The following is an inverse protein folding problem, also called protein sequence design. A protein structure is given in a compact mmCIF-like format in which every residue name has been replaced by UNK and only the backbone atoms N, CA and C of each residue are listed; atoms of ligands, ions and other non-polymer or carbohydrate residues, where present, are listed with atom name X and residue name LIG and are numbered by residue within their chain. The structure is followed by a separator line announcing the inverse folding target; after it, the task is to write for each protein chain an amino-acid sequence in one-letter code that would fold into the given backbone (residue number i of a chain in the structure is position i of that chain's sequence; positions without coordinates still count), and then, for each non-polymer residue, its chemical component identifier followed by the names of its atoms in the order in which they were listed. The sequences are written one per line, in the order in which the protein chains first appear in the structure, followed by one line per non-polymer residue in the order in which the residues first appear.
data_IF_509333100865
#
_entry.id   IF_509333100865
#
_cell.length_a   1.000
_cell.length_b   1.000
_cell.length_c   1.000
_cell.angle_alpha   90.00
_cell.angle_beta   90.00
_cell.angle_gamma   90.00
#
_symmetry.space_group_name_H-M   'P 1'
#
loop_
_entity.id
_entity.type
_entity.pdbx_description
1 polymer ?
#
# COMPACT_ATOMS: atom_id res chain seq x y z
N UNK A 1 6.79 -21.66 -28.49
CA UNK A 1 7.61 -21.26 -27.61
C UNK A 1 6.31 -20.60 -26.72
N UNK A 2 6.50 -21.27 -25.40
CA UNK A 2 5.36 -20.77 -24.21
C UNK A 2 5.69 -19.00 -23.70
N UNK A 3 4.89 -18.33 -23.51
CA UNK A 3 5.41 -17.07 -22.79
C UNK A 3 4.69 -17.30 -21.70
N UNK A 4 6.71 -17.16 -21.50
CA UNK A 4 6.22 -17.36 -19.40
C UNK A 4 5.83 -16.51 -19.24
N UNK A 5 4.37 -16.55 -18.40
CA UNK A 5 3.22 -15.64 -17.64
C UNK A 5 4.88 -14.68 -16.70
N UNK A 6 4.53 -13.70 -17.21
CA UNK A 6 5.47 -12.66 -16.81
C UNK A 6 4.60 -12.14 -14.80
N UNK A 7 5.46 -11.90 -13.83
CA UNK A 7 4.57 -12.20 -12.29
C UNK A 7 5.53 -11.08 -12.10
N UNK A 8 4.46 -10.32 -11.99
CA UNK A 8 5.29 -8.81 -11.30
C UNK A 8 5.00 -9.02 -9.86
N UNK A 9 5.42 -8.01 -8.92
CA UNK A 9 5.30 -8.01 -7.41
C UNK A 9 5.21 -6.73 -7.31
N UNK A 10 4.48 -6.75 -5.95
CA UNK A 10 3.28 -5.52 -5.11
C UNK A 10 4.37 -5.39 -3.71
N UNK A 11 5.05 -4.28 -3.17
CA UNK A 11 5.12 -3.89 -1.94
C UNK A 11 4.17 -3.80 -1.34
N UNK A 12 3.66 -4.41 0.21
CA UNK A 12 2.29 -3.76 0.93
C UNK A 12 3.38 -3.40 2.30
N UNK A 13 2.71 -2.39 3.30
CA UNK A 13 2.57 -2.12 4.38
C UNK A 13 1.82 -1.68 5.16
N UNK A 14 1.39 -2.90 5.99
CA UNK A 14 0.30 -3.26 6.98
C UNK A 14 0.88 -1.83 8.29
N UNK A 15 -0.11 -0.95 7.95
CA UNK A 15 0.82 0.44 9.18
C UNK A 15 0.62 0.24 10.71
N UNK A 16 0.67 0.94 11.15
CA UNK A 16 0.89 0.57 12.91
C UNK A 16 -0.44 0.66 13.39
N UNK A 17 -1.77 1.52 12.64
CA UNK A 17 -3.14 1.00 13.18
C UNK A 17 -3.75 -0.38 12.63
N UNK A 18 -3.08 -1.26 11.67
CA UNK A 18 -3.38 -2.20 11.12
C UNK A 18 -2.50 -3.65 12.19
N UNK A 19 -1.73 -2.65 12.83
CA UNK A 19 -0.92 -3.94 13.49
C UNK A 19 -1.44 -3.69 14.76
N UNK A 20 -2.06 -2.42 15.60
CA UNK A 20 -2.53 -2.22 16.81
C UNK A 20 -3.94 -2.71 17.01
N UNK A 21 -4.62 -3.05 15.66
CA UNK A 21 -5.84 -3.45 15.65
C UNK A 21 -5.95 -5.05 15.39
N UNK A 22 -5.02 -5.49 15.39
CA UNK A 22 -4.59 -7.31 15.46
C UNK A 22 -5.26 -7.85 13.91
N UNK A 23 -4.75 -7.02 12.55
CA UNK A 23 -5.53 -7.05 11.39
C UNK A 23 -4.30 -7.88 10.71
N UNK A 24 -3.23 -8.15 10.94
CA UNK A 24 -2.08 -8.73 9.99
C UNK A 24 -2.69 -9.91 9.67
N UNK A 25 -2.86 -11.26 10.42
CA UNK A 25 -3.37 -12.05 9.79
C UNK A 25 -4.62 -12.15 8.71
N UNK A 26 -5.45 -11.49 8.97
CA UNK A 26 -6.90 -11.27 8.22
C UNK A 26 -6.59 -10.26 6.94
N UNK A 27 -5.67 -9.62 6.91
CA UNK A 27 -4.80 -8.80 5.41
C UNK A 27 -3.95 -9.86 4.60
N UNK A 28 -3.17 -10.52 5.63
CA UNK A 28 -2.61 -11.59 4.53
C UNK A 28 -3.19 -12.53 4.08
N UNK A 29 -3.98 -13.38 4.29
CA UNK A 29 -5.02 -14.22 4.25
C UNK A 29 -5.90 -14.09 3.00
N UNK A 30 -6.07 -12.66 2.95
CA UNK A 30 -6.85 -11.83 1.93
C UNK A 30 -5.90 -12.11 0.71
N UNK A 31 -4.70 -12.34 0.43
CA UNK A 31 -3.44 -11.72 -0.23
C UNK A 31 -3.44 -13.73 -0.76
N UNK A 32 -3.54 -14.31 0.19
CA UNK A 32 -2.81 -15.66 0.01
C UNK A 32 -4.21 -16.21 -0.93
N UNK A 33 -5.46 -16.25 0.07
CA UNK A 33 -6.46 -16.56 -0.62
C UNK A 33 -6.87 -16.56 -2.34
N UNK A 34 -6.45 -15.54 -2.37
CA UNK A 34 -6.19 -14.57 -3.96
C UNK A 34 -5.43 -15.58 -4.79
N UNK A 35 -4.77 -16.50 -4.07
CA UNK A 35 -3.27 -16.56 -4.85
C UNK A 35 -1.78 -16.13 -4.77
N UNK A 36 -1.98 -15.05 -4.76
CA UNK A 36 -0.64 -14.39 -4.74
C UNK A 36 0.63 -15.06 -3.47
N UNK A 37 1.71 -14.96 -4.22
CA UNK A 37 2.67 -15.83 -3.30
C UNK A 37 3.53 -14.24 -2.18
N UNK A 38 3.76 -15.10 -0.67
CA UNK A 38 4.51 -13.98 -0.35
C UNK A 38 5.80 -14.37 -0.23
N UNK A 39 6.55 -13.33 -0.92
CA UNK A 39 8.24 -13.83 -1.26
C UNK A 39 8.73 -13.04 -0.12
N UNK A 40 8.31 -12.11 0.32
CA UNK A 40 8.97 -11.31 1.57
C UNK A 40 8.25 -11.03 2.51
N UNK A 41 8.52 -11.13 4.17
CA UNK A 41 7.60 -10.57 4.88
C UNK A 41 8.32 -10.17 6.44
N UNK A 42 8.74 -9.05 6.76
CA UNK A 42 8.94 -8.72 7.89
C UNK A 42 8.18 -7.68 9.24
N UNK A 43 8.20 -7.95 10.18
CA UNK A 43 7.69 -6.74 11.17
C UNK A 43 9.15 -5.78 11.68
N UNK A 44 8.90 -4.72 11.51
CA UNK A 44 10.41 -3.57 11.68
C UNK A 44 9.45 -2.34 12.16
N UNK A 45 9.95 -1.22 12.88
CA UNK A 45 10.47 -0.09 13.10
C UNK A 45 10.38 0.53 12.78
N UNK A 46 9.98 1.50 10.97
CA UNK A 46 10.73 2.26 10.30
C UNK A 46 11.03 3.42 10.53
N UNK A 47 12.80 3.81 9.97
CA UNK A 47 13.36 5.05 10.17
C UNK A 47 12.33 6.19 9.56
N UNK A 48 12.78 7.47 10.08
CA UNK A 48 12.16 8.33 9.38
C UNK A 48 12.77 8.50 7.82
N UNK A 49 13.98 8.41 7.54
CA UNK A 49 14.62 8.33 6.36
C UNK A 49 14.27 6.94 5.65
N UNK A 50 13.97 6.06 6.01
CA UNK A 50 12.91 5.14 5.32
C UNK A 50 11.96 5.43 5.22
N UNK A 51 11.00 6.17 5.52
CA UNK A 51 9.87 6.90 5.65
C UNK A 51 9.60 7.65 4.14
N UNK A 52 10.76 9.11 4.27
CA UNK A 52 10.89 10.04 3.77
C UNK A 52 11.08 9.55 2.30
N UNK A 53 11.82 8.50 2.32
CA UNK A 53 12.47 7.68 1.06
C UNK A 53 11.09 7.06 0.03
N UNK A 54 10.80 6.22 0.91
CA UNK A 54 9.00 5.92 0.43
C UNK A 54 8.58 7.12 0.04
N UNK A 55 8.17 7.67 0.27
CA UNK A 55 6.87 8.81 0.36
C UNK A 55 7.42 9.92 -0.40
N UNK A 56 8.71 10.15 -0.91
CA UNK A 56 9.24 11.08 -1.62
C UNK A 56 8.28 11.22 -2.84
N UNK A 57 8.01 12.82 -2.81
CA UNK A 57 7.04 13.68 -3.83
C UNK A 57 7.88 14.92 -4.17
N UNK A 58 7.43 15.22 -5.39
CA UNK A 58 7.76 16.68 -5.76
C UNK A 58 7.12 17.84 -5.57
N UNK A 59 7.26 18.74 -5.64
CA UNK A 59 7.13 20.27 -5.43
C UNK A 59 5.10 20.57 -6.49
N UNK A 60 5.52 19.99 -7.10
CA UNK A 60 3.81 19.86 -7.99
C UNK A 60 3.13 19.12 -7.53
N UNK A 61 3.60 17.68 -6.74
CA UNK A 61 2.46 17.17 -6.22
C UNK A 61 1.80 17.57 -4.89
N UNK A 62 3.00 18.38 -4.22
CA UNK A 62 2.57 19.30 -2.84
C UNK A 62 1.92 20.20 -2.81
N UNK A 63 1.73 21.23 -3.81
CA UNK A 63 1.09 21.69 -4.67
C UNK A 63 -0.28 21.28 -4.90
N UNK A 64 -0.57 20.66 -6.20
CA UNK A 64 -1.72 19.90 -6.39
C UNK A 64 -2.29 19.31 -5.04
N UNK A 65 -1.63 18.84 -4.10
CA UNK A 65 -3.06 18.14 -3.18
C UNK A 65 -2.87 19.14 -2.28
N UNK A 66 -1.69 20.24 -1.78
CA UNK A 66 -2.30 21.38 -0.86
C UNK A 66 -3.65 21.93 -1.49
N UNK A 67 -3.55 22.37 -2.88
CA UNK A 67 -4.30 23.59 -3.19
C UNK A 67 -6.05 22.83 -2.68
N UNK A 68 -5.99 21.54 -2.87
CA UNK A 68 -7.41 20.32 -2.72
C UNK A 68 -7.71 20.72 -1.45
N UNK A 69 -6.84 20.24 -0.36
CA UNK A 69 -6.97 21.23 0.98
C UNK A 69 -7.68 22.19 1.29
N UNK A 70 -6.45 23.11 0.60
CA UNK A 70 -7.38 24.89 0.63
C UNK A 70 -9.15 24.90 0.13
N UNK A 71 -9.33 24.52 -0.98
CA UNK A 71 -10.46 24.48 -1.68
C UNK A 71 -11.19 23.84 -0.50
N UNK A 72 -11.41 22.45 0.40
CA UNK A 72 -11.93 21.68 1.06
C UNK A 72 -12.47 22.67 2.14
N UNK A 73 -11.34 23.53 2.58
CA UNK A 73 -11.08 24.32 4.23
C UNK A 73 -12.37 25.41 3.92
N UNK A 74 -11.94 26.40 2.99
CA UNK A 74 -12.74 27.01 2.11
C UNK A 74 -14.34 26.98 2.10
N UNK A 75 -14.61 25.52 1.37
CA UNK A 75 -16.29 24.91 1.44
C UNK A 75 -16.95 24.77 2.34
N UNK A 76 -15.97 24.48 3.35
CA UNK A 76 -16.65 24.52 5.02
C UNK A 76 -16.49 25.61 5.87
N UNK A 77 -15.88 26.76 5.41
CA UNK A 77 -16.12 28.24 5.87
C UNK A 77 -14.75 27.91 7.46
N UNK A 78 -14.07 27.07 6.79
CA UNK A 78 -12.54 26.94 7.95
C UNK A 78 -11.72 27.98 7.70
N UNK A 79 -10.81 28.78 8.27
CA UNK A 79 -9.31 29.48 8.53
C UNK A 79 -8.42 28.86 7.50
N UNK A 80 -7.81 29.23 6.24
CA UNK A 80 -7.08 29.20 5.76
C UNK A 80 -5.35 30.13 6.35
N UNK A 81 -4.35 29.02 6.77
CA UNK A 81 -3.18 29.60 7.39
C UNK A 81 -2.02 29.68 7.11
N UNK A 82 -1.86 28.78 5.60
CA UNK A 82 -0.43 28.33 4.96
C UNK A 82 -1.04 28.34 3.90
N UNK A 83 0.23 28.48 3.13
CA UNK A 83 0.48 28.69 1.47
C UNK A 83 -0.13 27.01 1.15
N UNK A 84 -0.97 26.77 0.03
CA UNK A 84 -1.03 25.72 -0.55
C UNK A 84 -0.04 24.44 -0.40
N UNK A 85 0.97 25.24 -0.86
CA UNK A 85 2.10 23.89 -1.10
C UNK A 85 2.57 23.20 0.61
N UNK A 86 2.59 23.96 1.46
CA UNK A 86 2.96 23.61 2.68
C UNK A 86 1.89 22.48 3.61
N UNK A 87 0.68 22.64 2.93
CA UNK A 87 -0.67 21.99 3.52
C UNK A 87 -0.55 20.30 2.85
N UNK A 88 0.12 20.13 1.57
CA UNK A 88 0.75 19.41 1.04
C UNK A 88 2.21 18.29 1.36
N UNK A 89 3.38 19.62 1.73
CA UNK A 89 4.18 18.69 2.60
C UNK A 89 3.77 18.40 3.87
N UNK A 90 2.99 18.86 4.65
CA UNK A 90 1.70 18.38 5.57
C UNK A 90 1.88 16.87 5.80
N UNK A 91 1.31 16.88 4.77
CA UNK A 91 0.42 15.19 4.42
C UNK A 91 1.76 14.55 4.76
N UNK A 92 2.81 14.66 4.21
CA UNK A 92 3.77 13.44 4.12
C UNK A 92 4.93 13.33 5.45
N UNK A 93 4.32 14.98 6.38
CA UNK A 93 4.94 14.83 7.84
C UNK A 93 4.07 14.24 8.62
N UNK A 94 2.81 14.47 8.23
CA UNK A 94 2.17 13.51 9.40
C UNK A 94 2.32 12.13 9.21
N UNK A 95 2.30 11.66 7.92
CA UNK A 95 2.51 9.96 7.29
C UNK A 95 3.63 9.75 7.93
N UNK A 96 4.90 10.37 8.15
CA UNK A 96 5.82 9.96 8.24
C UNK A 96 5.79 9.75 10.03
N UNK A 97 5.66 10.96 10.42
CA UNK A 97 5.01 10.97 11.77
C UNK A 97 4.27 9.52 12.13
N UNK A 98 3.96 9.20 12.00
CA UNK A 98 2.04 8.36 12.03
C UNK A 98 2.88 6.77 11.75
N UNK A 99 3.99 6.70 10.45
CA UNK A 99 4.92 5.50 10.51
C UNK A 99 5.56 5.05 11.00
N UNK A 100 6.40 6.12 11.82
CA UNK A 100 7.74 6.05 12.90
C UNK A 100 6.98 5.64 14.41
N UNK A 101 5.61 6.40 14.57
CA UNK A 101 5.29 6.21 15.61
C UNK A 101 4.73 4.29 16.28
N UNK A 102 4.66 3.39 15.28
CA UNK A 102 4.75 1.76 16.08
C UNK A 102 5.41 0.64 14.65
N UNK A 103 5.02 -0.46 14.69
CA UNK A 103 5.20 -1.14 14.43
C UNK A 103 4.64 -1.40 13.10
N UNK A 104 5.48 -1.87 11.64
CA UNK A 104 4.72 -1.71 10.52
C UNK A 104 5.30 -3.41 10.32
N UNK A 105 4.25 -3.97 8.99
CA UNK A 105 4.48 -5.53 8.79
C UNK A 105 4.69 -4.94 7.11
N UNK A 106 5.96 -4.91 6.64
CA UNK A 106 6.30 -4.86 5.24
C UNK A 106 5.82 -6.29 4.48
N UNK A 107 5.35 -6.77 3.48
CA UNK A 107 5.37 -7.59 2.53
C UNK A 107 5.61 -7.76 1.48
N UNK A 108 6.18 -8.28 0.71
CA UNK A 108 6.15 -8.35 -0.93
C UNK A 108 5.12 -9.72 -1.28
N UNK A 109 4.33 -9.45 -1.73
CA UNK A 109 3.42 -10.34 -2.96
C UNK A 109 3.77 -9.92 -4.56
N UNK A 110 3.64 -12.17 -4.55
CA UNK A 110 4.13 -11.86 -6.13
C UNK A 110 2.82 -12.54 -6.55
N UNK A 111 2.93 -12.32 -7.91
CA UNK A 111 1.76 -13.23 -8.78
C UNK A 111 1.10 -11.84 -10.19
N UNK A 112 0.62 -12.79 -11.08
CA UNK A 112 0.31 -12.12 -12.58
C UNK A 112 -0.39 -10.63 -11.69
N UNK A 113 0.10 -9.99 -12.45
CA UNK A 113 -0.34 -8.38 -12.56
C UNK A 113 -0.83 -8.09 -11.19
N UNK A 114 0.56 -8.27 -10.19
CA UNK A 114 0.44 -7.97 -8.30
C UNK A 114 0.13 -6.77 -7.92
N UNK A 115 0.38 -5.64 -8.83
CA UNK A 115 -0.05 -4.67 -7.97
C UNK A 115 -1.27 -3.92 -8.29
N UNK A 116 -2.24 -4.44 -9.23
CA UNK A 116 -3.11 -4.30 -9.63
C UNK A 116 -4.44 -4.79 -8.89
N UNK A 117 -3.83 -6.56 -8.90
CA UNK A 117 -4.49 -7.66 -8.21
C UNK A 117 -4.35 -6.78 -6.75
N UNK A 118 -3.18 -6.07 -6.07
CA UNK A 118 -3.04 -5.68 -4.56
C UNK A 118 -4.24 -5.08 -4.88
N UNK A 119 -3.87 -4.01 -5.62
CA UNK A 119 -4.92 -2.21 -5.23
C UNK A 119 -6.51 -2.83 -4.95
N UNK A 120 -6.69 -3.51 -5.83
CA UNK A 120 -8.10 -4.50 -6.40
C UNK A 120 -8.69 -4.75 -4.57
N UNK A 121 -7.72 -5.33 -4.09
CA UNK A 121 -8.17 -6.02 -2.41
C UNK A 121 -8.17 -4.58 -1.16
N UNK A 122 -7.03 -4.28 -1.77
CA UNK A 122 -6.79 -2.95 -0.54
C UNK A 122 -8.02 -2.10 -1.05
N UNK A 123 -8.66 -2.09 -1.86
CA UNK A 123 -9.74 -0.62 -2.08
C UNK A 123 -9.03 0.83 -2.11
N UNK A 124 -10.04 1.81 -2.44
CA UNK A 124 -9.90 2.96 -2.52
C UNK A 124 -9.11 3.67 -0.95
N UNK A 125 -8.23 4.65 -1.30
CA UNK A 125 -7.40 5.29 -0.39
C UNK A 125 -8.05 5.73 0.71
N UNK A 126 -8.79 6.52 0.59
CA UNK A 126 -10.05 6.97 1.76
C UNK A 126 -10.81 5.72 2.09
N UNK A 127 -10.98 5.48 3.42
CA UNK A 127 -11.78 4.51 3.69
C UNK A 127 -13.08 4.52 3.45
N UNK A 128 -13.50 5.56 3.91
CA UNK A 128 -15.24 5.74 3.87
C UNK A 128 -15.96 5.93 2.57
N UNK A 129 -15.23 6.22 1.77
CA UNK A 129 -15.41 5.80 -0.04
C UNK A 129 -15.15 4.46 -0.56
N UNK A 130 -14.14 3.75 0.56
CA UNK A 130 -13.78 2.42 -0.05
C UNK A 130 -15.13 1.76 -0.17
N UNK A 131 -15.04 0.60 -1.48
CA UNK A 131 -16.36 -0.38 -2.07
C UNK A 131 -15.96 -1.47 -0.53
N UNK A 132 -17.09 -1.72 -0.27
CA UNK A 132 -17.54 -3.23 0.95
C UNK A 132 -16.59 -4.44 0.14
N UNK A 133 -16.16 -5.08 0.82
CA UNK A 133 -14.89 -6.48 0.20
C UNK A 133 -13.87 -5.85 0.17
N UNK A 134 -13.80 -4.81 0.49
CA UNK A 134 -11.79 -4.26 0.23
C UNK A 134 -11.14 -4.45 1.48
N UNK A 135 -10.18 -4.18 2.02
CA UNK A 135 -9.28 -3.96 2.95
C UNK A 135 -9.61 -2.46 3.76
N UNK A 136 -9.45 -1.74 3.53
CA UNK A 136 -10.27 -0.37 4.12
C UNK A 136 -11.73 -0.33 3.84
N UNK A 137 -12.69 -0.84 2.91
CA UNK A 137 -14.37 -0.64 3.14
C UNK A 137 -14.18 -1.61 4.10
N UNK A 138 -14.19 -2.51 4.57
CA UNK A 138 -14.34 -3.70 5.67
C UNK A 138 -13.77 -3.43 6.98
N UNK A 139 -12.86 -2.46 7.16
CA UNK A 139 -12.07 -2.14 8.65
C UNK A 139 -11.59 -0.78 8.87
N UNK A 140 -11.87 -0.37 8.48
CA UNK A 140 -11.81 1.48 8.62
C UNK A 140 -12.86 1.94 7.69
N UNK A 141 -13.01 3.14 9.04
CA UNK A 141 -14.06 4.37 8.13
C UNK A 141 -13.77 5.72 8.12
N UNK A 142 -12.38 6.17 8.75
CA UNK A 142 -11.17 7.24 8.50
C UNK A 142 -11.81 7.98 7.11
N UNK A 143 -11.54 9.19 6.96
CA UNK A 143 -11.69 10.07 5.75
C UNK A 143 -10.49 11.17 5.76
N UNK A 144 -10.51 11.80 3.98
CA UNK A 144 -9.50 13.15 4.24
C UNK A 144 -10.35 13.82 5.36
N UNK A 145 -11.23 14.14 5.25
CA UNK A 145 -12.11 15.44 6.19
C UNK A 145 -11.53 15.06 7.45
N UNK A 146 -11.88 14.26 7.92
CA UNK A 146 -11.61 13.71 9.60
C UNK A 146 -9.88 13.99 10.08
N UNK A 147 -9.14 13.51 8.91
CA UNK A 147 -7.70 13.34 8.92
C UNK A 147 -7.09 15.03 9.11
N UNK A 148 -7.74 16.07 8.38
CA UNK A 148 -7.25 17.20 7.87
C UNK A 148 -7.71 18.19 9.15
N UNK A 149 -8.68 17.94 9.71
CA UNK A 149 -9.74 18.77 10.81
C UNK A 149 -8.35 17.92 12.03
N UNK A 150 -8.44 17.43 12.35
CA UNK A 150 -7.49 16.60 12.95
C UNK A 150 -5.81 16.41 13.33
N UNK A 151 -5.58 17.62 12.21
CA UNK A 151 -3.95 17.43 11.56
C UNK A 151 -3.70 16.19 11.66
N UNK A 152 -3.56 15.13 11.42
CA UNK A 152 -3.30 13.89 11.51
C UNK A 152 -3.09 13.10 9.63
N UNK A 153 -2.43 11.30 9.84
CA UNK A 153 -2.47 10.99 8.90
C UNK A 153 -4.11 10.29 8.66
N UNK A 154 -4.38 9.91 7.46
CA UNK A 154 -5.46 8.98 7.08
C UNK A 154 -5.32 7.30 8.07
N UNK A 155 -6.40 7.34 8.37
CA UNK A 155 -6.18 5.61 9.08
C UNK A 155 -6.64 4.60 8.34
N UNK A 156 -6.04 4.53 7.55
CA UNK A 156 -6.46 3.64 6.19
C UNK A 156 -5.51 2.66 6.48
N UNK A 157 -5.02 1.74 6.98
CA UNK A 157 -4.53 0.24 7.40
C UNK A 157 -3.55 -0.18 6.86
N UNK A 158 -3.44 0.30 5.62
CA UNK A 158 -2.48 -0.42 4.47
C UNK A 158 -1.77 0.56 3.61
N UNK A 159 -0.63 0.85 3.15
CA UNK A 159 0.04 1.05 1.51
C UNK A 159 0.11 -0.11 1.20
N UNK A 160 -0.15 -0.06 -0.64
CA UNK A 160 0.40 -0.92 -1.35
C UNK A 160 1.38 0.21 -2.75
N UNK A 161 2.24 -0.29 -3.66
CA UNK A 161 2.36 -0.10 -4.60
C UNK A 161 0.98 -0.21 -5.83
N UNK A 162 1.01 1.62 -6.03
CA UNK A 162 -0.18 1.30 -7.28
C UNK A 162 0.40 0.73 -8.95
N UNK A 163 1.74 0.66 -8.99
CA UNK A 163 1.66 -0.48 -10.60
C UNK A 163 3.12 -0.75 -10.34
N UNK A 164 3.54 -1.44 -11.60
CA UNK A 164 5.07 -2.27 -11.26
C UNK A 164 5.95 -1.30 -11.35
N UNK A 165 6.48 -0.02 -11.80
CA UNK A 165 7.42 0.92 -11.45
C UNK A 165 7.50 1.14 -10.01
N UNK A 166 6.74 1.74 -9.24
CA UNK A 166 6.55 1.96 -7.96
C UNK A 166 6.85 0.87 -6.96
N UNK A 167 6.51 -0.31 -7.22
CA UNK A 167 6.81 -1.50 -6.57
C UNK A 167 8.61 -2.24 -6.69
N UNK A 168 8.73 -1.43 -8.14
CA UNK A 168 10.71 -1.83 -8.53
C UNK A 168 10.78 -0.63 -7.70
N UNK A 169 11.07 0.46 -7.65
CA UNK A 169 11.26 1.80 -6.51
C UNK A 169 11.39 1.44 -5.21
N UNK A 170 10.26 1.26 -4.76
CA UNK A 170 10.15 1.03 -3.26
C UNK A 170 9.77 -0.12 -2.77
N UNK A 171 10.15 -1.67 -2.67
CA UNK A 171 10.67 -3.25 -2.61
C UNK A 171 12.41 -2.60 -1.91
N UNK A 172 13.43 -1.69 -3.05
CA UNK A 172 14.61 -1.95 -2.17
C UNK A 172 14.50 -1.22 -1.03
N UNK A 173 13.62 -0.23 -0.68
CA UNK A 173 13.63 0.37 0.28
C UNK A 173 13.14 -0.04 1.40
N UNK A 174 12.84 -1.03 1.87
CA UNK A 174 12.00 -2.00 2.67
C UNK A 174 12.51 -3.51 3.10
N UNK A 175 13.07 -3.84 1.71
CA UNK A 175 13.81 -5.55 1.57
C UNK A 175 14.97 -6.02 0.92
N UNK A 176 16.27 -5.84 1.62
CA UNK A 176 17.65 -6.46 1.32
C UNK A 176 17.10 -7.93 0.32
N UNK A 177 18.29 -7.84 -0.81
CA UNK A 177 18.12 -8.89 -1.73
C UNK A 177 17.94 -10.65 -1.44
N UNK A 178 18.82 -10.34 0.19
CA UNK A 178 18.85 -11.99 0.85
C UNK A 178 17.04 -11.86 1.43
N UNK A 179 16.65 -11.09 1.65
CA UNK A 179 15.33 -11.49 2.42
C UNK A 179 14.34 -11.15 1.85
N UNK A 180 14.37 -11.65 0.16
CA UNK A 180 13.12 -12.00 -1.09
C UNK A 180 13.41 -13.68 -1.02
N UNK A 181 12.38 -14.43 -0.86
CA UNK A 181 12.50 -16.12 -0.94
C UNK A 181 12.46 -16.51 -1.98
N UNK A 182 12.66 -17.60 -2.77
CA UNK A 182 12.28 -17.42 -4.04
C UNK A 182 12.20 -19.39 -3.80
N UNK A 183 10.90 -19.61 -4.20
CA UNK A 183 10.05 -20.88 -4.09
C UNK A 183 8.58 -21.01 -4.74
N UNK A 184 8.09 -22.25 -4.98
CA UNK A 184 7.30 -22.22 -5.54
C UNK A 184 5.51 -22.27 -4.73
N UNK A 185 4.61 -21.92 -5.34
CA UNK A 185 3.25 -22.00 -4.56
C UNK A 185 2.89 -23.48 -5.17
N UNK A 186 1.50 -24.30 -4.74
CA UNK A 186 0.84 -24.96 -5.18
C UNK A 186 -0.39 -24.44 -6.21
N UNK A 187 -0.44 -23.14 -6.02
CA UNK A 187 -1.13 -21.73 -7.14
C UNK A 187 -0.51 -21.79 -8.20
N UNK A 188 0.84 -21.87 -7.95
CA UNK A 188 1.46 -21.20 -9.31
C UNK A 188 1.81 -22.36 -10.04
N UNK A 189 1.47 -23.45 -9.69
CA UNK A 189 1.56 -24.60 -10.90
C UNK A 189 0.19 -25.15 -11.37
N UNK A 190 -1.07 -24.51 -10.68
CA UNK A 190 -2.33 -24.44 -11.31
C UNK A 190 -2.41 -23.42 -11.77
N UNK A 191 -1.69 -22.15 -11.99
CA UNK A 191 -2.23 -21.18 -12.80
C UNK A 191 -1.06 -20.90 -13.71
N UNK A 192 -0.19 -21.27 -13.74
CA UNK A 192 1.32 -21.23 -14.87
C UNK A 192 1.68 -22.17 -15.18
N UNK A 193 1.85 -23.52 -14.98
CA UNK A 193 2.37 -24.89 -15.83
C UNK A 193 1.25 -25.76 -15.85
N UNK A 194 0.48 -24.91 -17.03
CA UNK A 194 -0.25 -25.77 -17.76
C UNK A 194 0.30 -26.49 -19.02
N UNK A 195 0.45 -27.50 -19.15
CA UNK A 195 1.00 -28.11 -20.90
C UNK A 195 -0.10 -27.49 -22.14
N UNK A 196 0.51 -27.03 -23.25
CA UNK A 196 0.01 -26.36 -24.56
C UNK A 196 -1.47 -26.88 -24.79
N UNK A 197 -1.57 -27.84 -24.12
CA UNK A 197 -3.09 -29.66 -24.69
C UNK A 197 -3.97 -28.70 -23.35
N UNK A 198 -3.63 -28.11 -22.22
CA UNK A 198 -4.22 -28.14 -20.81
C UNK A 198 -4.43 -28.79 -20.02
N UNK A 199 -3.46 -29.81 -20.08
CA UNK A 199 -2.95 -30.89 -18.89
C UNK A 199 -1.95 -30.14 -18.31
N UNK A 200 -2.01 -30.30 -16.90
CA UNK A 200 -0.88 -30.28 -15.85
C UNK A 200 0.47 -30.99 -16.27
N UNK A 201 1.45 -29.73 -16.01
CA UNK A 201 3.06 -30.28 -16.42
C UNK A 201 3.23 -31.63 -15.32
N UNK A 202 3.78 -32.40 -15.86
CA UNK A 202 3.82 -33.53 -15.05
C UNK A 202 5.48 -33.35 -14.17
#
# INVERSE_FOLDING_TARGET
MTTKVKKDRSLILIKPDGVQRSLIGEIIKRFEQKGLKISGMKMLLPTVDQCESHYNKNDEWFLRKGTGIVEDLQKEGLPVEKEAIEYGRDIIRTIVKYMTGGPVVAIIAEGHAAPAVVTQIVGGTEPVSADVGTIRGDYTIDSYYMSTIDNRAVRNLIHCSENKEEAEREIPIWFGESEVMNYSTAHERILYDVSADGHWAS
#
